data_IF_345507275350
#
_entry.id   IF_345507275350
#
_cell.length_a   1.000
_cell.length_b   1.000
_cell.length_c   1.000
_cell.angle_alpha   90.00
_cell.angle_beta   90.00
_cell.angle_gamma   90.00
#
_symmetry.space_group_name_H-M   'P 1'
#
loop_
_entity.id
_entity.type
_entity.pdbx_description
1 polymer ?
#
# COMPACT_ATOMS: atom_id res chain seq x y z
N UNK A 1 -10.56 -4.47 11.78
CA UNK A 1 -11.03 -3.01 11.81
C UNK A 1 -12.02 -3.24 13.74
N UNK A 2 -11.45 -2.07 13.96
CA UNK A 2 -12.57 -1.55 14.88
C UNK A 2 -13.10 -0.42 15.05
N UNK A 3 -14.56 0.28 15.42
CA UNK A 3 -14.71 1.42 15.30
C UNK A 3 -15.03 2.20 16.84
N UNK A 4 -14.07 2.87 17.33
CA UNK A 4 -14.54 3.99 18.94
C UNK A 4 -16.06 4.34 19.00
N UNK A 5 -16.17 4.17 20.13
CA UNK A 5 -17.89 4.76 20.60
C UNK A 5 -17.59 5.68 20.80
N UNK A 6 -16.93 6.93 20.24
CA UNK A 6 -16.95 8.13 20.43
C UNK A 6 -16.35 8.72 19.12
N UNK A 7 -16.26 7.68 18.03
CA UNK A 7 -15.90 7.81 16.94
C UNK A 7 -16.68 9.13 15.59
N UNK A 8 -17.83 9.77 16.66
CA UNK A 8 -18.78 10.81 15.95
C UNK A 8 -18.10 12.23 16.82
N UNK A 9 -17.44 12.41 17.74
CA UNK A 9 -16.57 13.71 18.26
C UNK A 9 -15.20 13.35 17.82
N UNK A 10 -14.83 11.93 17.37
CA UNK A 10 -13.35 12.11 16.49
C UNK A 10 -13.08 12.22 15.88
N UNK A 11 -13.61 11.78 14.46
CA UNK A 11 -14.29 12.01 13.20
C UNK A 11 -14.75 12.66 12.57
N UNK A 12 -15.93 12.75 13.18
CA UNK A 12 -16.89 13.18 12.55
C UNK A 12 -18.03 12.31 12.03
N UNK A 13 -19.29 12.77 11.22
CA UNK A 13 -19.81 11.98 10.62
C UNK A 13 -19.60 12.07 8.76
N UNK A 14 -18.96 13.14 8.72
CA UNK A 14 -18.52 13.55 6.98
C UNK A 14 -17.33 12.83 6.71
N UNK A 15 -16.33 12.46 8.05
CA UNK A 15 -15.17 11.93 7.55
C UNK A 15 -14.67 10.75 8.06
N UNK A 16 -15.45 9.88 8.66
CA UNK A 16 -15.89 8.44 8.85
C UNK A 16 -15.22 7.32 8.03
N UNK A 17 -15.34 7.83 6.44
CA UNK A 17 -14.65 6.93 5.03
C UNK A 17 -13.06 7.33 5.36
N UNK A 18 -13.02 8.56 5.49
CA UNK A 18 -11.48 8.68 5.25
C UNK A 18 -10.65 8.18 6.74
N UNK A 19 -11.02 8.34 8.04
CA UNK A 19 -11.06 7.27 9.28
C UNK A 19 -10.71 6.18 9.12
N UNK A 20 -11.63 5.38 8.51
CA UNK A 20 -11.70 4.18 7.80
C UNK A 20 -10.82 3.68 7.17
N UNK A 21 -10.03 4.78 5.50
CA UNK A 21 -9.58 4.29 4.99
C UNK A 21 -8.11 4.67 5.53
N UNK A 22 -7.85 5.55 6.19
CA UNK A 22 -6.48 5.61 7.20
C UNK A 22 -6.08 4.93 7.65
N UNK A 23 -6.63 4.46 8.36
CA UNK A 23 -6.72 3.07 9.68
C UNK A 23 -6.54 1.69 8.43
N UNK A 24 -6.72 1.32 7.48
CA UNK A 24 -6.36 0.44 6.68
C UNK A 24 -5.14 0.79 6.37
N UNK A 25 -4.93 1.66 5.72
CA UNK A 25 -3.49 2.16 5.28
C UNK A 25 -1.95 1.96 6.33
N UNK A 26 -2.67 2.66 7.55
CA UNK A 26 -1.82 2.52 8.66
C UNK A 26 -1.83 1.05 9.13
N UNK A 27 -2.86 0.06 8.70
CA UNK A 27 -2.79 -1.39 9.19
C UNK A 27 -1.75 -2.17 7.87
N UNK A 28 -1.99 -1.44 6.82
CA UNK A 28 -1.44 -2.64 5.78
C UNK A 28 0.34 -2.04 5.72
N UNK A 29 0.54 -0.94 6.63
CA UNK A 29 1.79 -0.40 6.40
C UNK A 29 2.16 -1.06 7.43
N UNK A 30 1.93 -1.67 8.63
CA UNK A 30 2.14 -2.41 9.71
C UNK A 30 2.75 -3.76 9.30
N UNK A 31 1.73 -4.50 8.51
CA UNK A 31 2.08 -5.68 7.89
C UNK A 31 2.99 -5.26 7.21
N UNK A 32 3.26 -4.91 5.91
CA UNK A 32 4.44 -4.53 5.52
C UNK A 32 5.68 -4.46 6.06
N UNK A 33 5.69 -3.37 6.94
CA UNK A 33 6.82 -3.73 8.07
C UNK A 33 7.39 -5.03 8.39
N UNK A 34 6.42 -5.31 8.90
CA UNK A 34 6.57 -6.81 9.82
C UNK A 34 7.31 -7.66 8.83
N UNK A 35 6.54 -7.87 7.67
CA UNK A 35 6.86 -9.04 6.68
C UNK A 35 8.47 -8.49 6.31
N UNK A 36 8.67 -7.23 5.96
CA UNK A 36 9.86 -6.79 5.17
C UNK A 36 10.97 -7.36 6.22
N UNK A 37 10.80 -6.72 7.80
CA UNK A 37 11.65 -7.79 8.56
C UNK A 37 11.70 -9.22 8.89
N UNK A 38 10.68 -9.66 8.83
CA UNK A 38 10.95 -11.32 8.70
C UNK A 38 12.16 -11.29 7.33
N UNK A 39 12.02 -11.30 6.29
CA UNK A 39 12.38 -11.08 5.14
C UNK A 39 14.31 -11.05 5.26
N UNK A 40 14.10 -9.67 6.33
CA UNK A 40 15.41 -9.82 6.36
C UNK A 40 16.53 -10.65 7.64
N UNK A 41 15.90 -10.99 8.19
CA UNK A 41 15.96 -11.98 9.37
C UNK A 41 15.90 -13.40 8.69
N UNK A 42 15.35 -13.85 7.38
CA UNK A 42 15.94 -15.04 6.34
C UNK A 42 17.02 -14.80 5.86
N UNK A 43 17.23 -13.78 5.42
CA UNK A 43 18.76 -13.23 4.60
C UNK A 43 19.55 -13.89 5.06
N UNK A 44 20.47 -14.67 4.78
CA UNK A 44 21.69 -15.23 5.70
C UNK A 44 22.46 -14.62 5.65
N UNK A 45 23.85 -14.45 6.44
CA UNK A 45 24.47 -12.89 6.56
C UNK A 45 25.35 -13.23 5.53
N UNK A 46 25.44 -12.40 4.69
CA UNK A 46 26.20 -11.67 3.53
C UNK A 46 27.63 -12.83 3.97
N UNK A 47 27.73 -14.04 2.51
CA UNK A 47 29.33 -14.00 3.11
C UNK A 47 30.88 -13.22 3.01
N UNK A 48 31.24 -13.28 4.20
CA UNK A 48 32.23 -12.70 5.33
C UNK A 48 32.68 -11.69 3.77
N UNK A 49 32.25 -10.22 3.80
CA UNK A 49 32.89 -9.40 2.68
C UNK A 49 34.60 -10.05 2.75
N UNK A 50 35.63 -10.07 1.69
CA UNK A 50 36.51 -10.68 1.60
C UNK A 50 37.57 -9.35 1.86
N UNK A 51 38.24 -9.30 2.52
CA UNK A 51 39.01 -9.13 3.89
C UNK A 51 39.79 -7.57 2.99
N UNK A 52 38.74 -6.49 3.05
CA UNK A 52 39.57 -5.03 2.03
C UNK A 52 40.90 -5.17 2.47
N UNK A 53 41.68 -5.47 1.66
CA UNK A 53 43.31 -4.98 1.74
C UNK A 53 43.40 -3.50 2.26
N UNK A 54 44.65 -3.56 3.30
CA UNK A 54 44.37 -2.07 3.58
C UNK A 54 44.91 -0.67 2.69
N UNK A 55 43.99 0.22 3.04
CA UNK A 55 43.40 1.65 1.90
C UNK A 55 44.69 1.74 1.94
N UNK A 56 45.95 1.45 0.73
CA UNK A 56 46.75 2.63 0.02
C UNK A 56 46.04 3.33 -0.60
N UNK A 57 46.09 4.49 0.13
CA UNK A 57 45.61 6.15 -0.33
C UNK A 57 46.45 5.99 -1.76
N UNK A 58 45.47 5.66 -2.48
CA UNK A 58 45.60 6.16 -4.32
C UNK A 58 44.30 6.62 -4.25
N UNK A 59 44.07 7.85 -4.43
CA UNK A 59 42.80 7.79 -4.65
C UNK A 59 42.25 7.47 -6.30
N UNK A 60 41.52 6.53 -6.44
CA UNK A 60 41.21 6.17 -7.73
C UNK A 60 41.43 7.19 -8.87
N UNK A 61 42.17 7.05 -9.87
CA UNK A 61 42.00 7.73 -10.66
C UNK A 61 40.64 7.94 -11.83
N UNK A 62 39.87 8.97 -11.19
CA UNK A 62 38.29 8.50 -11.45
C UNK A 62 38.33 9.16 -13.06
N UNK A 63 38.41 8.14 -13.54
CA UNK A 63 38.19 8.13 -15.21
C UNK A 63 36.89 9.27 -15.49
N UNK A 64 36.73 10.20 -15.28
CA UNK A 64 35.77 11.44 -15.51
C UNK A 64 34.73 10.71 -16.78
N UNK A 65 35.36 10.26 -18.03
CA UNK A 65 34.23 10.06 -19.22
C UNK A 65 34.02 8.41 -18.63
N UNK A 66 34.82 7.40 -17.99
CA UNK A 66 33.40 6.61 -17.65
C UNK A 66 32.69 6.71 -16.39
N UNK A 67 33.01 7.07 -16.16
CA UNK A 67 31.72 7.99 -14.48
C UNK A 67 30.86 8.97 -15.80
N UNK A 68 30.97 9.48 -16.41
CA UNK A 68 30.59 10.12 -17.40
C UNK A 68 29.15 8.97 -18.07
N UNK A 69 29.52 8.73 -18.68
CA UNK A 69 28.72 7.09 -19.44
C UNK A 69 28.16 6.45 -18.39
N UNK A 70 28.67 5.58 -17.50
CA UNK A 70 28.09 5.29 -16.74
C UNK A 70 26.58 6.23 -15.65
N UNK A 71 26.80 7.65 -15.90
CA UNK A 71 25.60 8.40 -14.97
C UNK A 71 25.03 8.53 -16.14
N UNK A 72 25.18 8.56 -17.59
CA UNK A 72 23.83 8.71 -18.73
C UNK A 72 23.53 7.34 -18.34
N UNK A 73 23.83 6.71 -18.32
CA UNK A 73 23.57 5.02 -18.71
C UNK A 73 22.45 5.12 -17.65
N UNK A 74 22.77 5.09 -16.24
CA UNK A 74 21.57 5.31 -15.30
C UNK A 74 20.84 6.30 -15.29
N UNK A 75 20.93 7.78 -16.11
CA UNK A 75 19.68 8.26 -16.05
C UNK A 75 18.99 7.44 -17.27
N UNK A 76 19.19 7.14 -18.06
CA UNK A 76 18.54 6.46 -19.81
C UNK A 76 17.57 5.06 -19.08
N UNK A 77 18.12 4.96 -18.38
CA UNK A 77 17.76 3.56 -17.38
C UNK A 77 16.32 3.84 -16.44
N UNK A 78 16.46 4.93 -15.72
CA UNK A 78 15.42 5.90 -15.44
C UNK A 78 14.47 6.30 -16.15
N UNK A 79 15.22 6.78 -17.18
CA UNK A 79 13.77 7.48 -18.19
C UNK A 79 12.78 6.26 -18.66
N UNK A 80 14.01 5.32 -19.50
CA UNK A 80 13.38 4.10 -20.08
C UNK A 80 11.88 3.34 -19.18
N UNK A 81 12.80 2.95 -17.75
CA UNK A 81 11.63 2.63 -16.41
C UNK A 81 10.34 3.42 -16.24
N UNK A 82 10.66 4.86 -16.34
CA UNK A 82 9.45 5.63 -16.18
C UNK A 82 8.56 5.73 -17.39
N UNK A 83 9.31 5.96 -18.69
CA UNK A 83 8.45 5.59 -19.92
C UNK A 83 7.67 4.69 -19.57
N UNK A 84 8.43 3.41 -19.15
CA UNK A 84 7.47 2.04 -19.57
C UNK A 84 6.18 2.28 -18.16
N UNK A 85 6.77 2.88 -17.24
CA UNK A 85 5.83 2.73 -15.65
C UNK A 85 4.47 3.97 -16.63
N UNK A 86 4.99 4.80 -17.14
CA UNK A 86 4.20 6.28 -17.74
C UNK A 86 3.37 5.33 -18.74
N UNK A 87 3.62 4.32 -20.14
CA UNK A 87 2.70 4.00 -20.90
C UNK A 87 2.29 2.52 -20.35
N UNK A 88 2.26 2.30 -18.76
CA UNK A 88 1.63 0.72 -18.19
C UNK A 88 0.03 1.25 -19.14
N UNK A 89 -0.10 -0.15 -19.21
CA UNK A 89 -1.63 -0.33 -19.71
C UNK A 89 -2.68 0.44 -19.09
N UNK A 90 -4.04 0.29 -19.76
CA UNK A 90 -5.47 0.89 -19.37
C UNK A 90 -5.50 1.18 -18.09
N UNK A 91 -5.28 2.44 -17.57
CA UNK A 91 -5.91 2.62 -15.75
C UNK A 91 -6.77 1.19 -15.53
N UNK A 92 -6.80 0.53 -14.62
CA UNK A 92 -7.22 -0.07 -14.13
C UNK A 92 -8.72 0.31 -14.46
N UNK A 93 -10.16 -0.32 -14.64
CA UNK A 93 -11.40 0.11 -14.76
C UNK A 93 -11.86 0.31 -12.74
N UNK A 94 -12.21 1.78 -12.51
CA UNK A 94 -12.64 2.07 -11.04
C UNK A 94 -13.92 1.31 -10.75
N UNK A 95 -13.90 0.57 -9.89
CA UNK A 95 -15.01 -0.51 -9.04
C UNK A 95 -15.01 0.39 -7.68
N UNK A 96 -16.22 -0.08 -8.04
CA UNK A 96 -17.08 0.14 -6.28
C UNK A 96 -17.61 -0.87 -5.23
N UNK A 97 -17.33 -1.12 -4.40
CA UNK A 97 -18.17 -2.01 -3.35
C UNK A 97 -18.21 -0.89 -2.31
N UNK A 98 -20.12 -1.48 -1.97
CA UNK A 98 -20.67 -0.60 -1.18
C UNK A 98 -20.98 -1.45 0.25
N UNK A 99 -21.56 -1.11 1.66
CA UNK A 99 -21.62 -1.76 2.14
C UNK A 99 -23.51 -1.93 1.90
N UNK A 100 -23.81 -2.96 2.96
CA UNK A 100 -25.29 -3.61 2.91
C UNK A 100 -25.65 -2.51 2.98
N UNK A 101 -25.81 -1.48 3.87
CA UNK A 101 -26.81 -0.43 4.18
C UNK A 101 -26.20 0.98 3.59
N UNK A 102 -25.63 0.92 2.47
CA UNK A 102 -24.51 2.00 1.50
C UNK A 102 -24.10 3.01 2.78
N UNK A 103 -23.99 2.60 4.24
CA UNK A 103 -23.18 3.89 4.99
C UNK A 103 -21.54 3.59 4.38
N UNK A 104 -20.95 2.97 3.74
CA UNK A 104 -19.86 3.04 3.39
C UNK A 104 -19.59 2.39 1.80
N UNK A 105 -18.39 3.15 1.18
CA UNK A 105 -18.63 2.43 -0.26
C UNK A 105 -17.01 2.73 -0.37
N UNK A 106 -16.46 1.37 -0.43
CA UNK A 106 -15.20 1.24 -1.50
C UNK A 106 -14.82 1.36 -2.60
N UNK A 107 -13.99 2.63 -3.02
CA UNK A 107 -13.18 2.46 -4.47
C UNK A 107 -11.92 1.69 -4.59
N UNK A 108 -11.89 1.04 -5.54
CA UNK A 108 -11.31 -0.07 -5.71
C UNK A 108 -10.19 0.32 -7.57
N UNK A 109 -8.93 0.32 -7.76
CA UNK A 109 -8.75 0.13 -8.68
C UNK A 109 -7.33 -0.88 -8.86
N UNK A 110 -7.69 -1.76 -9.70
CA UNK A 110 -7.40 -2.89 -10.01
C UNK A 110 -7.69 -3.95 -8.46
N UNK A 111 -6.60 -4.55 -8.14
CA UNK A 111 -6.56 -5.22 -6.35
C UNK A 111 -6.56 -3.92 -5.28
N UNK A 112 -6.34 -2.73 -5.61
CA UNK A 112 -6.06 -2.27 -4.60
C UNK A 112 -6.95 -1.21 -4.30
N UNK A 113 -7.05 -0.71 -2.44
CA UNK A 113 -8.09 -0.14 -2.44
C UNK A 113 -7.63 1.45 -2.48
N UNK A 114 -8.08 1.97 -3.26
CA UNK A 114 -7.81 3.82 -3.37
C UNK A 114 -8.50 4.73 -2.73
N UNK A 115 -9.38 4.27 -2.00
CA UNK A 115 -10.22 5.22 -1.06
C UNK A 115 -11.85 4.94 -0.38
N UNK A 116 -12.02 5.08 0.43
CA UNK A 116 -13.56 4.91 1.68
C UNK A 116 -14.17 6.27 1.49
N UNK A 117 -15.40 5.98 0.75
CA UNK A 117 -16.32 7.57 1.41
C UNK A 117 -17.34 6.58 1.71
N UNK A 118 -18.25 7.78 2.57
CA UNK A 118 -19.17 7.50 3.56
C UNK A 118 -20.12 8.52 2.91
N UNK A 119 -21.39 8.12 3.17
CA UNK A 119 -23.06 8.65 2.93
C UNK A 119 -23.20 9.31 4.47
N UNK A 120 -23.20 10.43 4.80
CA UNK A 120 -22.75 11.44 5.64
C UNK A 120 -24.84 11.56 6.51
N UNK A 121 -25.99 11.26 5.80
CA UNK A 121 -27.05 10.95 6.15
C UNK A 121 -27.18 9.86 6.47
N UNK A 122 -26.86 8.60 6.13
CA UNK A 122 -27.04 7.10 6.31
C UNK A 122 -26.23 6.63 7.98
N UNK A 123 -25.18 7.39 7.65
CA UNK A 123 -23.73 7.74 9.26
C UNK A 123 -24.60 8.18 10.28
N UNK A 124 -25.32 9.28 9.68
CA UNK A 124 -25.50 10.03 11.35
C UNK A 124 -26.76 9.29 11.86
N UNK A 125 -27.76 8.52 11.19
CA UNK A 125 -28.51 7.47 11.74
C UNK A 125 -27.97 6.66 12.08
N UNK A 126 -26.73 6.21 11.77
CA UNK A 126 -26.19 4.47 11.98
C UNK A 126 -25.32 4.06 13.74
N UNK A 127 -26.02 3.92 14.36
CA UNK A 127 -25.18 3.46 15.92
C UNK A 127 -23.72 2.71 15.46
N UNK A 128 -22.38 2.72 16.50
CA UNK A 128 -21.16 2.09 16.48
C UNK A 128 -20.81 0.84 16.34
N UNK A 129 -22.40 -0.07 16.36
CA UNK A 129 -22.34 -1.42 16.70
C UNK A 129 -22.99 -1.60 14.91
N UNK A 130 -23.65 -1.31 14.53
CA UNK A 130 -23.61 -0.92 13.12
C UNK A 130 -22.67 -0.75 11.96
N UNK A 131 -22.38 0.51 12.33
CA UNK A 131 -21.04 0.85 12.04
C UNK A 131 -19.85 -0.42 11.52
N UNK A 132 -19.59 -0.73 12.66
CA UNK A 132 -18.70 -1.77 12.62
C UNK A 132 -18.40 -3.04 12.01
N UNK A 133 -20.16 -3.31 12.25
CA UNK A 133 -20.76 -4.50 11.08
C UNK A 133 -20.39 -3.96 9.95
N UNK A 134 -20.97 -2.70 9.19
CA UNK A 134 -20.47 -2.41 8.00
C UNK A 134 -19.57 -2.20 7.28
N UNK A 135 -18.72 -1.88 8.34
CA UNK A 135 -17.06 -1.76 8.16
C UNK A 135 -16.46 -2.57 7.89
N UNK A 136 -17.03 -4.12 8.48
CA UNK A 136 -16.20 -5.16 8.84
C UNK A 136 -16.87 -6.11 7.79
N UNK A 137 -18.38 -5.86 7.05
CA UNK A 137 -18.62 -6.84 5.54
C UNK A 137 -18.09 -6.00 4.73
N UNK A 138 -17.86 -4.55 4.76
CA UNK A 138 -17.25 -4.57 3.68
C UNK A 138 -15.78 -4.40 2.90
N UNK A 139 -15.04 -4.87 3.98
CA UNK A 139 -13.67 -5.76 3.74
C UNK A 139 -13.63 -6.76 3.71
N UNK A 140 -14.43 -7.95 3.94
CA UNK A 140 -14.77 -9.06 3.78
C UNK A 140 -15.03 -9.42 2.48
N UNK A 141 -16.18 -8.49 2.05
CA UNK A 141 -16.96 -8.60 0.61
C UNK A 141 -15.86 -8.15 -0.78
N UNK A 142 -14.76 -7.38 -0.29
CA UNK A 142 -13.68 -6.85 -1.27
C UNK A 142 -12.64 -8.40 -0.86
N UNK A 143 -12.72 -8.95 0.31
CA UNK A 143 -11.63 -9.91 0.06
C UNK A 143 -12.16 -10.85 -0.69
N UNK A 144 -13.60 -11.47 -0.71
CA UNK A 144 -13.84 -12.32 -1.74
C UNK A 144 -13.91 -12.11 -3.29
N UNK A 145 -14.27 -10.48 -3.44
CA UNK A 145 -13.95 -10.24 -4.68
C UNK A 145 -13.12 -9.77 -4.99
N UNK A 146 -11.52 -10.06 -4.66
CA UNK A 146 -10.12 -9.92 -5.03
C UNK A 146 -9.61 -11.06 -5.96
N UNK A 147 -9.56 -11.05 -7.19
CA UNK A 147 -8.98 -11.60 -8.18
C UNK A 147 -7.53 -12.36 -7.36
N UNK A 148 -7.41 -13.73 -7.43
CA UNK A 148 -6.35 -14.29 -6.61
C UNK A 148 -6.30 -14.96 -5.34
N UNK A 149 -7.33 -14.66 -4.79
CA UNK A 149 -7.80 -14.94 -2.86
C UNK A 149 -8.07 -16.56 -2.60
N UNK A 150 -7.95 -16.79 -4.09
CA UNK A 150 -8.50 -18.72 -3.64
C UNK A 150 -7.82 -19.56 -4.54
N UNK A 151 -6.49 -19.57 -3.92
CA UNK A 151 -5.41 -20.67 -4.12
C UNK A 151 -4.60 -20.95 -3.06
N UNK A 152 -4.88 -20.41 -1.64
CA UNK A 152 -3.64 -20.22 -0.59
C UNK A 152 -4.72 -21.59 1.03
N UNK A 153 -5.27 -22.59 0.27
CA UNK A 153 -5.76 -23.77 0.69
C UNK A 153 -5.56 -25.33 0.21
N UNK A 154 -4.96 -25.52 0.05
CA UNK A 154 -4.94 -27.36 0.06
C UNK A 154 -3.50 -28.03 0.86
#
# INVERSE_FOLDING_TARGET
MTISRDWRRQAGVTRIGEAVYEAYTGALGSLLETTALEELQRDPPAPARPAQPPATSKEPELDQDLWLQRTWGALHTIDAELARLTHAPEQPEQRTISSPHGCLTLHLRGTGITAITADSARVAGTDTEQLRFETRLLFRTYELARPGGTEARR
#
